data_IF_822829763702
#
_entry.id   IF_822829763702
#
_cell.length_a   1.000
_cell.length_b   1.000
_cell.length_c   1.000
_cell.angle_alpha   90.00
_cell.angle_beta   90.00
_cell.angle_gamma   90.00
#
_symmetry.space_group_name_H-M   'P 1'
#
loop_
_entity.id
_entity.type
_entity.pdbx_description
1 polymer ?
#
# COMPACT_ATOMS: atom_id res chain seq x y z
N UNK A 1 15.03 -17.28 -3.59
CA UNK A 1 15.28 -16.43 -3.38
C UNK A 1 15.69 -15.25 -4.63
N UNK A 2 15.14 -14.36 -5.29
CA UNK A 2 15.48 -13.82 -6.81
C UNK A 2 16.23 -12.53 -6.02
N UNK A 3 17.55 -12.42 -6.87
CA UNK A 3 18.37 -11.61 -6.96
C UNK A 3 17.83 -10.49 -7.67
N UNK A 4 17.29 -9.55 -7.29
CA UNK A 4 16.40 -8.70 -8.03
C UNK A 4 17.13 -7.02 -8.29
N UNK A 5 18.53 -7.39 -8.95
CA UNK A 5 19.38 -6.16 -9.41
C UNK A 5 18.31 -5.06 -9.98
N UNK A 6 18.84 -3.98 -9.07
CA UNK A 6 17.66 -2.69 -9.39
C UNK A 6 18.17 -2.29 -11.05
N UNK A 7 17.05 -2.51 -11.81
CA UNK A 7 17.26 -1.62 -13.26
C UNK A 7 17.53 -0.21 -13.26
N UNK A 8 18.81 -0.28 -14.07
CA UNK A 8 18.86 1.04 -14.15
C UNK A 8 17.89 1.87 -15.05
N UNK A 9 17.59 3.05 -14.48
CA UNK A 9 17.03 4.25 -14.91
C UNK A 9 15.38 4.07 -14.42
N UNK A 10 14.94 3.02 -13.26
CA UNK A 10 13.50 3.40 -12.94
C UNK A 10 13.52 4.53 -11.85
N UNK A 11 12.12 5.15 -11.74
CA UNK A 11 12.12 6.41 -10.92
C UNK A 11 12.65 5.89 -9.50
N UNK A 12 12.84 6.72 -8.57
CA UNK A 12 12.84 6.42 -6.97
C UNK A 12 11.06 6.81 -6.39
N UNK A 13 10.99 5.52 -6.08
CA UNK A 13 9.43 5.34 -5.65
C UNK A 13 9.15 6.42 -3.54
N UNK A 14 10.38 5.98 -2.82
CA UNK A 14 10.16 5.92 -2.00
C UNK A 14 11.60 6.68 -1.40
N UNK A 15 11.10 7.61 -0.05
CA UNK A 15 12.31 8.49 1.06
C UNK A 15 12.31 6.99 1.73
N UNK A 16 13.02 6.72 2.26
CA UNK A 16 13.51 5.44 3.61
C UNK A 16 14.18 6.29 4.60
N UNK A 17 13.53 6.61 5.74
CA UNK A 17 14.26 6.54 6.71
C UNK A 17 15.06 5.39 7.86
N UNK A 18 15.84 4.78 8.00
CA UNK A 18 16.02 3.60 9.33
C UNK A 18 16.69 4.62 10.35
N UNK A 19 16.22 4.13 11.97
CA UNK A 19 16.54 4.03 13.15
C UNK A 19 17.53 2.97 13.66
N UNK A 20 18.13 2.65 13.72
CA UNK A 20 18.70 1.47 14.29
C UNK A 20 18.45 0.99 16.03
N UNK A 21 19.10 0.18 16.36
CA UNK A 21 18.79 -0.23 17.24
C UNK A 21 19.49 0.79 18.63
N UNK A 22 20.97 1.27 18.00
CA UNK A 22 21.62 2.40 18.63
C UNK A 22 21.30 3.92 18.76
N UNK A 23 20.12 4.12 17.86
CA UNK A 23 19.20 5.18 17.66
C UNK A 23 20.26 6.21 16.24
N UNK A 24 21.03 5.32 15.65
CA UNK A 24 21.55 6.35 14.83
C UNK A 24 20.55 6.19 13.28
N UNK A 25 20.43 7.53 12.90
CA UNK A 25 19.49 7.35 11.29
C UNK A 25 20.23 7.19 10.43
N UNK A 26 19.77 7.21 9.29
CA UNK A 26 19.88 7.27 7.89
C UNK A 26 18.88 6.99 7.18
N UNK A 27 19.38 7.93 6.39
CA UNK A 27 18.21 8.06 4.63
C UNK A 27 19.07 8.09 3.83
N UNK A 28 18.06 7.11 2.90
CA UNK A 28 18.61 6.46 1.60
C UNK A 28 17.04 6.64 0.90
N UNK A 29 16.84 6.62 -0.51
CA UNK A 29 15.65 6.85 -1.49
C UNK A 29 15.84 5.28 -2.57
N UNK A 30 14.66 4.55 -2.51
CA UNK A 30 14.72 3.57 -3.47
C UNK A 30 13.28 3.52 -4.14
N UNK A 31 13.62 2.96 -4.77
CA UNK A 31 12.54 2.46 -6.28
C UNK A 31 11.35 1.45 -5.67
N UNK A 32 10.38 1.25 -6.05
CA UNK A 32 9.31 0.38 -6.21
C UNK A 32 9.48 -1.14 -5.74
N UNK A 33 10.26 -1.31 -6.45
CA UNK A 33 10.85 -3.05 -6.75
C UNK A 33 11.94 -3.26 -5.24
N UNK A 34 13.24 -2.49 -4.83
CA UNK A 34 13.11 -2.67 -3.54
C UNK A 34 12.74 -2.31 -2.46
N UNK A 35 12.14 -1.26 -2.39
CA UNK A 35 10.25 -0.96 -1.34
C UNK A 35 10.21 -2.37 -1.08
N UNK A 36 9.09 -3.27 -2.86
CA UNK A 36 8.43 -3.95 -2.29
C UNK A 36 9.31 -5.09 -1.67
N UNK A 37 10.82 -5.65 -2.06
CA UNK A 37 11.49 -6.45 -1.43
C UNK A 37 11.72 -6.01 -0.07
N UNK A 38 11.83 -5.26 0.30
CA UNK A 38 12.14 -4.80 1.91
C UNK A 38 11.12 -5.45 3.04
N UNK A 39 9.84 -4.64 2.20
CA UNK A 39 8.38 -5.03 3.13
C UNK A 39 8.21 -6.62 2.87
N UNK A 40 8.56 -7.51 1.72
CA UNK A 40 8.33 -8.77 1.46
C UNK A 40 9.33 -10.20 2.83
N UNK A 41 10.41 -9.08 2.61
CA UNK A 41 11.60 -9.23 3.80
C UNK A 41 10.70 -9.39 5.31
N UNK A 42 10.40 -7.99 5.71
CA UNK A 42 10.03 -7.73 6.75
C UNK A 42 8.25 -8.52 7.15
N UNK A 43 7.95 -9.08 5.93
CA UNK A 43 6.31 -10.05 6.60
C UNK A 43 7.16 -11.07 6.54
N UNK A 44 8.19 -11.76 6.15
CA UNK A 44 8.64 -12.85 6.19
C UNK A 44 9.46 -13.48 7.71
N UNK A 45 10.11 -12.09 8.28
CA UNK A 45 10.36 -11.86 9.37
C UNK A 45 9.90 -11.64 10.73
N UNK A 46 8.03 -11.61 10.37
CA UNK A 46 6.74 -10.89 11.47
C UNK A 46 7.35 -9.67 11.54
N UNK A 47 8.08 -8.86 11.07
CA UNK A 47 8.50 -7.41 11.80
C UNK A 47 6.89 -6.47 11.69
N UNK A 48 6.53 -5.98 12.44
CA UNK A 48 5.87 -5.42 12.79
C UNK A 48 5.66 -4.16 11.44
N UNK A 49 4.51 -4.34 10.80
CA UNK A 49 4.03 -3.54 9.91
C UNK A 49 2.77 -2.93 10.43
N UNK A 50 2.75 -1.12 10.38
CA UNK A 50 2.00 -0.28 9.89
C UNK A 50 2.08 0.71 8.83
N UNK A 51 0.40 0.59 8.52
CA UNK A 51 0.11 2.06 7.36
C UNK A 51 -0.15 3.35 7.91
N UNK A 52 0.28 4.72 8.13
CA UNK A 52 -0.32 5.37 8.43
C UNK A 52 -2.01 5.99 8.37
N UNK A 53 -2.32 6.10 9.15
CA UNK A 53 -4.34 6.34 9.13
C UNK A 53 -4.24 7.78 8.33
N UNK A 54 -3.53 8.23 8.11
CA UNK A 54 -3.66 9.61 7.10
C UNK A 54 -3.90 9.24 5.33
N UNK A 55 -3.73 9.62 4.66
CA UNK A 55 -3.85 9.36 3.37
C UNK A 55 -2.18 9.46 2.84
N UNK A 56 -1.56 9.65 3.02
CA UNK A 56 0.17 9.71 2.73
C UNK A 56 0.88 8.70 2.46
N UNK A 57 0.18 7.44 2.69
CA UNK A 57 0.40 5.97 2.11
C UNK A 57 1.62 5.28 2.62
N UNK A 58 2.41 5.88 3.83
CA UNK A 58 3.60 5.63 4.49
C UNK A 58 3.54 4.45 5.11
N UNK A 59 4.59 3.71 5.39
CA UNK A 59 4.64 2.55 6.08
C UNK A 59 5.49 2.48 6.91
N UNK A 60 5.69 1.98 7.76
CA UNK A 60 6.40 1.91 9.20
C UNK A 60 6.52 0.54 9.33
N UNK A 61 7.90 0.03 9.53
CA UNK A 61 8.03 -1.33 10.25
C UNK A 61 9.42 -0.93 11.45
N UNK A 62 8.51 -2.14 12.22
CA UNK A 62 9.45 -1.44 13.51
C UNK A 62 9.62 -3.53 13.82
N UNK A 63 11.03 -3.88 13.79
CA UNK A 63 11.57 -4.68 14.27
C UNK A 63 12.65 -4.56 15.58
N UNK A 64 11.75 -6.09 16.38
CA UNK A 64 12.28 -5.81 17.51
C UNK A 64 12.96 -7.19 17.97
N UNK A 65 13.93 -6.25 19.09
CA UNK A 65 14.92 -7.42 19.51
C UNK A 65 14.82 -7.48 20.77
N UNK A 66 14.50 -8.55 21.41
CA UNK A 66 14.63 -8.72 22.79
C UNK A 66 16.34 -9.61 23.09
N UNK A 67 16.53 -9.33 23.99
CA UNK A 67 18.35 -9.80 24.46
C UNK A 67 19.01 -9.32 25.50
N UNK A 68 20.15 -9.24 26.00
CA UNK A 68 21.17 -9.25 27.16
C UNK A 68 21.62 -7.89 26.69
N UNK A 69 21.83 -6.59 27.71
CA UNK A 69 21.88 -5.44 27.23
C UNK A 69 23.63 -5.43 26.71
N UNK A 70 24.29 -6.15 27.29
CA UNK A 70 25.68 -6.40 26.63
C UNK A 70 25.90 -7.60 26.78
N UNK A 71 27.19 -8.35 26.32
CA UNK A 71 28.13 -9.24 26.60
C UNK A 71 28.15 -9.88 28.27
N UNK A 72 28.25 -8.95 29.01
CA UNK A 72 28.68 -8.58 30.32
C UNK A 72 27.43 -8.15 31.43
N UNK A 73 26.78 -8.11 30.91
CA UNK A 73 25.40 -7.30 31.64
C UNK A 73 24.27 -8.18 31.20
N UNK A 74 24.08 -9.37 31.61
CA UNK A 74 22.82 -10.02 31.78
C UNK A 74 21.32 -9.37 31.53
N UNK A 75 21.05 -8.02 32.07
CA UNK A 75 19.57 -7.58 32.17
C UNK A 75 19.48 -7.47 30.73
N UNK A 76 17.89 -8.18 30.65
CA UNK A 76 16.98 -7.93 29.57
C UNK A 76 16.64 -6.54 28.87
N UNK A 77 16.90 -6.19 27.90
CA UNK A 77 16.91 -5.25 26.91
C UNK A 77 15.69 -5.25 26.15
N UNK A 78 15.00 -4.51 25.89
CA UNK A 78 14.25 -4.56 24.21
C UNK A 78 14.01 -3.53 23.36
N UNK A 79 15.34 -3.85 21.97
CA UNK A 79 15.48 -2.75 21.16
C UNK A 79 14.75 -2.59 19.94
N UNK A 80 14.57 -1.26 19.30
CA UNK A 80 13.65 -1.27 18.14
C UNK A 80 14.57 -1.13 17.27
N UNK A 81 14.12 -1.26 16.10
CA UNK A 81 14.93 -0.80 14.95
C UNK A 81 13.73 -0.27 14.02
N UNK A 82 13.40 0.82 13.47
CA UNK A 82 12.32 1.28 12.83
C UNK A 82 12.50 1.56 11.33
N UNK A 83 11.77 1.29 10.69
CA UNK A 83 12.13 1.91 8.82
C UNK A 83 10.88 2.44 8.80
N UNK A 84 11.26 3.41 8.46
CA UNK A 84 9.75 4.82 7.60
C UNK A 84 9.87 4.76 6.23
N UNK A 85 9.26 4.14 5.56
CA UNK A 85 8.79 4.14 3.62
C UNK A 85 7.87 5.47 3.94
N UNK A 86 8.34 6.50 3.28
CA UNK A 86 7.79 7.37 2.64
C UNK A 86 7.82 8.03 0.85
N UNK A 87 6.00 7.73 0.54
CA UNK A 87 5.98 7.72 -0.57
C UNK A 87 6.49 9.22 -1.53
N UNK A 88 6.95 9.38 -2.81
CA UNK A 88 7.61 10.49 -3.10
C UNK A 88 6.25 11.07 -4.10
N UNK A 89 5.56 10.09 -4.40
CA UNK A 89 4.41 10.64 -4.77
C UNK A 89 2.86 9.93 -3.89
N UNK A 90 2.00 11.30 -3.86
CA UNK A 90 0.96 10.81 -3.13
C UNK A 90 0.15 9.68 -3.91
N UNK A 91 -0.16 8.81 -3.05
CA UNK A 91 -1.12 7.58 -3.16
C UNK A 91 -2.87 8.06 -4.00
N UNK A 92 -2.73 8.93 -4.84
CA UNK A 92 -3.77 9.19 -6.04
C UNK A 92 -3.69 8.70 -6.89
N UNK A 93 -4.49 8.33 -7.38
CA UNK A 93 -5.12 7.45 -8.98
C UNK A 93 -6.39 8.10 -9.07
N UNK A 94 -6.38 8.77 -10.52
CA UNK A 94 -7.30 8.60 -11.91
C UNK A 94 -8.13 7.29 -12.00
N UNK A 95 -9.30 7.39 -12.23
CA UNK A 95 -10.38 6.34 -12.38
C UNK A 95 -9.84 5.22 -13.32
N UNK A 96 -9.37 5.98 -14.63
CA UNK A 96 -8.10 5.27 -15.42
C UNK A 96 -6.99 4.18 -14.88
N UNK A 97 -6.30 4.76 -13.77
CA UNK A 97 -5.10 4.10 -13.19
C UNK A 97 -5.47 3.29 -12.35
N UNK A 98 -6.74 3.21 -11.57
CA UNK A 98 -7.03 2.36 -11.01
C UNK A 98 -7.54 1.24 -11.53
N UNK A 99 -8.57 1.10 -12.47
CA UNK A 99 -9.04 0.27 -13.33
C UNK A 99 -7.78 -0.74 -13.91
N UNK A 100 -6.76 -0.43 -14.46
CA UNK A 100 -5.50 -0.73 -15.44
C UNK A 100 -4.68 -1.17 -14.22
N UNK A 101 -4.31 -0.61 -12.77
CA UNK A 101 -3.67 -1.26 -11.78
C UNK A 101 -4.62 -2.75 -11.21
N UNK A 102 -5.86 -2.74 -11.17
CA UNK A 102 -6.71 -3.51 -10.79
C UNK A 102 -6.80 -5.08 -11.56
N UNK A 103 -7.06 -4.24 -12.94
CA UNK A 103 -6.78 -5.70 -13.99
C UNK A 103 -5.21 -6.38 -13.79
N UNK A 104 -4.01 -5.39 -13.70
CA UNK A 104 -2.82 -5.83 -13.46
C UNK A 104 -2.48 -6.36 -12.43
N UNK A 105 -3.32 -6.05 -10.98
CA UNK A 105 -2.81 -7.12 -10.07
C UNK A 105 -3.79 -8.00 -10.23
N UNK A 106 -4.88 -8.62 -10.53
CA UNK A 106 -5.64 -9.50 -10.65
C UNK A 106 -5.35 -10.52 -11.48
N UNK A 107 -4.17 -9.72 -12.59
CA UNK A 107 -4.09 -10.86 -13.87
C UNK A 107 -2.65 -11.41 -13.31
N UNK A 108 -1.53 -10.99 -12.18
CA UNK A 108 -0.36 -11.33 -11.88
C UNK A 108 -1.26 -12.09 -10.39
N UNK A 109 -2.07 -12.23 -9.79
CA UNK A 109 -2.66 -13.14 -8.75
C UNK A 109 -3.17 -14.46 -9.56
N UNK A 110 -3.14 -14.57 -10.77
CA UNK A 110 -4.11 -15.51 -11.26
C UNK A 110 -3.14 -16.08 -12.19
N UNK A 111 -2.10 -15.45 -12.84
CA UNK A 111 -0.74 -15.99 -13.84
C UNK A 111 0.49 -15.69 -12.86
N UNK A 112 0.60 -16.72 -11.72
CA UNK A 112 1.64 -15.86 -11.07
C UNK A 112 3.15 -16.46 -12.06
N UNK A 113 3.46 -17.49 -12.80
CA UNK A 113 4.12 -17.83 -13.58
C UNK A 113 4.90 -17.15 -14.71
N UNK A 114 3.50 -16.76 -15.07
CA UNK A 114 3.70 -16.13 -16.63
C UNK A 114 3.65 -13.94 -16.35
N UNK A 115 2.81 -13.86 -15.54
CA UNK A 115 2.89 -12.50 -15.09
C UNK A 115 2.86 -11.50 -15.98
N UNK A 116 2.51 -10.06 -15.54
CA UNK A 116 2.19 -8.83 -16.60
C UNK A 116 4.05 -8.81 -17.33
N UNK A 117 3.93 -8.38 -18.52
CA UNK A 117 5.38 -8.11 -19.22
C UNK A 117 5.43 -6.74 -19.71
N UNK A 118 6.85 -6.11 -19.13
CA UNK A 118 6.94 -4.62 -19.90
C UNK A 118 7.79 -4.92 -21.13
N UNK A 119 7.67 -4.61 -22.65
CA UNK A 119 8.02 -4.79 -23.92
C UNK A 119 9.07 -4.10 -24.66
N UNK A 120 9.52 -4.08 -25.29
CA UNK A 120 10.66 -3.00 -25.54
C UNK A 120 10.42 -1.78 -26.06
N UNK A 121 9.14 -1.74 -26.92
CA UNK A 121 8.24 -0.73 -26.84
C UNK A 121 7.85 0.21 -25.76
N UNK A 122 8.07 -0.34 -24.67
CA UNK A 122 7.67 0.60 -23.47
C UNK A 122 5.92 -0.08 -22.59
N UNK A 123 5.22 -1.00 -23.31
CA UNK A 123 4.13 -1.00 -23.09
C UNK A 123 4.05 -2.39 -22.08
N UNK A 124 3.63 -2.41 -21.23
CA UNK A 124 3.40 -3.77 -20.44
C UNK A 124 1.95 -4.43 -21.18
N UNK A 125 1.88 -5.51 -21.07
CA UNK A 125 1.51 -6.21 -21.53
C UNK A 125 0.95 -7.66 -20.64
N UNK A 126 -0.63 -7.66 -20.50
CA UNK A 126 -1.08 -8.85 -19.57
C UNK A 126 -2.24 -9.29 -20.27
N UNK A 127 -2.81 -10.55 -20.31
CA UNK A 127 -3.95 -11.01 -21.20
C UNK A 127 -3.90 -10.71 -22.70
N UNK A 128 -5.42 -10.21 -22.97
CA UNK A 128 -5.50 -9.19 -24.59
C UNK A 128 -5.27 -7.72 -24.12
N UNK A 129 -4.90 -7.20 -22.97
CA UNK A 129 -4.76 -5.87 -22.56
C UNK A 129 -3.23 -5.31 -22.58
N UNK A 130 -3.25 -3.85 -22.97
CA UNK A 130 -1.93 -3.56 -23.05
C UNK A 130 -2.27 -2.25 -22.71
N UNK A 131 -1.37 -1.93 -21.80
CA UNK A 131 -1.07 -0.87 -21.40
C UNK A 131 -0.08 0.65 -22.09
N UNK A 132 0.00 1.45 -22.42
CA UNK A 132 0.15 2.12 -23.48
C UNK A 132 1.51 2.84 -22.60
N UNK A 133 2.51 2.97 -23.42
CA UNK A 133 4.04 3.65 -23.06
C UNK A 133 4.17 4.58 -22.23
N UNK A 134 3.18 5.86 -22.23
CA UNK A 134 2.98 6.99 -21.49
C UNK A 134 2.78 6.92 -20.64
N UNK A 135 1.19 5.45 -20.26
CA UNK A 135 0.82 5.66 -18.86
C UNK A 135 1.72 4.91 -18.04
N UNK A 136 2.19 3.41 -18.64
CA UNK A 136 3.39 2.87 -18.33
C UNK A 136 4.32 3.46 -17.26
N UNK A 137 4.92 4.78 -17.90
CA UNK A 137 5.92 5.83 -17.47
C UNK A 137 5.28 6.54 -15.97
N UNK A 138 4.14 6.90 -16.24
CA UNK A 138 3.25 7.83 -15.19
C UNK A 138 3.02 6.44 -13.79
N UNK A 139 2.58 5.25 -13.92
CA UNK A 139 2.72 4.60 -13.15
C UNK A 139 4.06 3.89 -12.74
N UNK A 140 4.87 3.83 -13.25
CA UNK A 140 6.24 2.88 -12.57
C UNK A 140 6.75 4.40 -11.68
N UNK A 141 6.45 6.01 -12.87
CA UNK A 141 7.28 7.09 -11.71
C UNK A 141 6.49 7.43 -10.30
N UNK A 142 5.29 7.33 -10.79
CA UNK A 142 4.59 7.43 -9.61
C UNK A 142 4.67 6.16 -8.14
N UNK A 143 5.78 5.14 -8.05
CA UNK A 143 5.64 4.17 -8.13
C UNK A 143 5.07 3.13 -7.95
N UNK A 144 3.55 3.10 -8.24
CA UNK A 144 2.62 2.80 -8.20
C UNK A 144 2.73 0.92 -8.79
N UNK A 145 4.00 1.09 -9.78
CA UNK A 145 4.08 -0.43 -10.79
C UNK A 145 5.65 -0.72 -10.25
N UNK A 146 5.85 -1.90 -9.84
CA UNK A 146 7.28 -2.23 -9.63
C UNK A 146 8.14 -2.78 -10.99
N UNK A 147 8.88 -2.88 -11.22
CA UNK A 147 10.01 -3.86 -12.31
C UNK A 147 10.82 -4.49 -11.93
N UNK A 148 10.46 -5.98 -12.02
CA UNK A 148 11.61 -6.68 -11.58
C UNK A 148 11.86 -7.38 -12.71
N UNK A 149 13.46 -7.36 -13.01
CA UNK A 149 13.78 -8.63 -13.57
C UNK A 149 13.04 -10.09 -13.38
N UNK A 150 13.04 -10.78 -14.27
CA UNK A 150 12.31 -12.55 -13.97
C UNK A 150 12.68 -13.39 -15.32
N UNK A 151 12.13 -14.49 -15.33
CA UNK A 151 12.51 -15.73 -16.17
C UNK A 151 11.95 -16.44 -16.18
N UNK A 152 10.91 -16.87 -17.63
CA UNK A 152 10.34 -17.54 -17.93
C UNK A 152 10.93 -19.14 -18.97
N UNK A 153 10.96 -20.35 -18.52
CA UNK A 153 12.07 -21.12 -19.35
C UNK A 153 13.12 -20.53 -19.49
N UNK A 154 14.28 -20.07 -18.54
CA UNK A 154 15.14 -19.17 -19.40
C UNK A 154 15.48 -18.42 -19.82
N UNK A 155 14.22 -17.76 -20.55
CA UNK A 155 14.07 -16.55 -21.22
C UNK A 155 13.96 -14.84 -20.70
N UNK A 156 15.01 -14.49 -20.11
CA UNK A 156 14.74 -13.15 -19.08
C UNK A 156 14.01 -12.21 -19.62
N UNK A 157 13.06 -11.45 -18.75
CA UNK A 157 12.00 -10.37 -19.16
C UNK A 157 12.07 -9.45 -18.12
N UNK A 158 11.58 -8.68 -18.13
CA UNK A 158 10.94 -7.60 -16.56
C UNK A 158 9.79 -7.69 -16.53
N UNK A 159 9.29 -7.94 -15.52
CA UNK A 159 8.12 -8.49 -14.81
C UNK A 159 7.50 -6.80 -14.33
N UNK A 160 6.18 -6.80 -14.61
CA UNK A 160 5.46 -5.86 -13.88
C UNK A 160 4.38 -6.21 -12.95
N UNK A 161 4.77 -5.66 -11.75
CA UNK A 161 3.75 -5.66 -10.64
C UNK A 161 2.90 -4.85 -10.15
N UNK A 162 1.88 -4.60 -9.62
CA UNK A 162 1.16 -3.52 -8.65
C UNK A 162 2.65 -3.29 -7.42
N UNK A 163 3.09 -2.44 -6.97
CA UNK A 163 3.59 -2.60 -5.84
C UNK A 163 3.01 -2.08 -4.93
N UNK A 164 3.30 -2.06 -3.36
CA UNK A 164 2.52 -2.20 -1.83
C UNK A 164 1.96 -0.58 -2.46
N UNK A 165 2.67 0.38 -3.06
CA UNK A 165 2.34 1.78 -3.31
C UNK A 165 1.36 2.00 -3.98
N UNK A 166 1.18 0.98 -5.00
CA UNK A 166 0.07 1.25 -6.00
C UNK A 166 -1.00 -0.05 -4.84
N UNK A 167 -0.55 -0.90 -4.72
CA UNK A 167 -1.94 -1.34 -3.64
C UNK A 167 -2.56 -0.59 -3.23
N UNK A 168 -1.71 -0.16 -1.92
CA UNK A 168 -2.14 1.29 -0.81
C UNK A 168 -3.03 2.41 -1.74
N UNK A 169 -2.83 2.62 -2.90
CA UNK A 169 -2.71 3.53 -3.88
C UNK A 169 -4.86 3.51 -4.30
N UNK A 170 -5.19 2.07 -4.87
CA UNK A 170 -5.69 1.22 -4.48
C UNK A 170 -7.05 1.25 -3.91
N UNK A 171 -6.31 0.67 -2.54
CA UNK A 171 -7.46 0.78 -1.45
C UNK A 171 -7.74 2.47 -0.88
N UNK A 172 -7.16 3.04 -1.40
CA UNK A 172 -7.43 5.05 -0.89
C UNK A 172 -8.48 5.34 -1.81
N UNK A 173 -8.00 4.94 -2.90
CA UNK A 173 -9.11 5.09 -4.19
C UNK A 173 -10.55 4.52 -3.85
N UNK A 174 -10.82 3.11 -3.48
CA UNK A 174 -11.65 2.53 -3.66
C UNK A 174 -12.44 2.88 -2.03
N UNK A 175 -11.72 3.24 -0.76
CA UNK A 175 -12.23 3.08 0.07
C UNK A 175 -12.29 4.40 0.50
N UNK A 176 -13.38 5.87 -0.01
CA UNK A 176 -13.41 6.80 0.13
C UNK A 176 -14.45 7.23 1.16
N UNK A 177 -14.45 7.79 2.15
CA UNK A 177 -15.35 8.12 3.13
C UNK A 177 -16.65 8.89 2.55
N UNK A 178 -17.47 8.55 2.09
CA UNK A 178 -18.71 8.53 1.27
C UNK A 178 -19.18 9.77 2.43
N UNK A 179 -19.94 10.55 1.86
CA UNK A 179 -20.66 12.01 3.54
C UNK A 179 -21.27 10.74 4.57
N UNK A 180 -21.77 11.61 5.44
CA UNK A 180 -22.59 11.38 6.06
C UNK A 180 -24.25 11.51 5.90
N UNK A 181 -24.69 10.33 5.59
CA UNK A 181 -26.02 10.05 5.60
C UNK A 181 -26.93 10.29 6.71
N UNK A 182 -27.82 11.33 6.83
CA UNK A 182 -28.62 11.70 7.63
C UNK A 182 -29.48 10.26 7.66
N UNK A 183 -29.44 9.46 8.79
CA UNK A 183 -30.97 8.62 9.00
C UNK A 183 -32.11 8.85 9.53
N UNK A 184 -33.35 9.53 8.78
CA UNK A 184 -34.04 10.12 9.57
C UNK A 184 -34.93 8.66 9.82
N UNK A 185 -35.17 8.20 10.85
CA UNK A 185 -35.76 6.64 10.92
C UNK A 185 -37.17 7.41 11.10
N UNK A 186 -38.23 7.46 9.99
CA UNK A 186 -39.32 7.14 9.67
C UNK A 186 -40.23 6.53 8.85
N UNK A 187 -41.10 6.05 8.29
CA UNK A 187 -41.82 5.51 6.72
C UNK A 187 -42.06 7.10 6.04
N UNK A 188 -42.32 8.29 7.03
CA UNK A 188 -43.21 9.67 5.93
C UNK A 188 -41.92 10.52 6.23
N UNK A 189 -40.83 9.91 5.47
CA UNK A 189 -39.90 11.16 4.85
C UNK A 189 -39.97 12.56 5.49
N UNK A 190 -40.60 12.66 6.89
CA UNK A 190 -40.54 14.15 7.45
C UNK A 190 -39.31 14.44 8.25
N UNK A 191 -38.35 15.51 7.84
CA UNK A 191 -37.72 15.75 9.21
C UNK A 191 -38.35 15.90 9.66
N UNK A 192 -38.04 15.16 11.27
CA UNK A 192 -38.62 15.58 12.46
C UNK A 192 -37.15 16.36 13.40
N UNK A 193 -37.42 17.37 14.15
CA UNK A 193 -36.86 18.10 14.94
C UNK A 193 -36.23 17.28 16.13
N UNK A 194 -35.39 16.69 15.86
CA UNK A 194 -34.42 15.62 16.43
C UNK A 194 -33.36 15.97 16.14
N UNK A 195 -32.41 14.57 17.24
CA UNK A 195 -30.86 15.26 16.65
C UNK A 195 -30.21 14.30 15.57
N UNK A 196 -29.76 14.81 14.63
CA UNK A 196 -29.49 14.06 13.41
C UNK A 196 -28.63 12.46 13.73
N UNK A 197 -28.84 11.64 12.94
CA UNK A 197 -28.62 10.03 13.25
C UNK A 197 -27.81 10.03 12.00
N UNK A 198 -26.38 9.79 12.10
CA UNK A 198 -25.32 9.80 11.06
C UNK A 198 -24.99 8.40 10.85
N UNK A 199 -25.09 7.46 9.76
CA UNK A 199 -24.43 6.32 9.50
C UNK A 199 -22.73 6.44 8.82
N UNK A 200 -22.29 5.51 9.46
CA UNK A 200 -20.85 5.42 8.76
C UNK A 200 -20.63 5.03 7.18
N UNK A 201 -20.24 5.59 6.38
CA UNK A 201 -20.61 4.75 4.83
C UNK A 201 -19.25 5.06 4.41
N UNK A 202 -18.92 3.52 3.29
CA UNK A 202 -17.30 4.10 2.54
C UNK A 202 -18.09 3.95 1.28
N UNK A 203 -17.17 4.13 -0.03
CA UNK A 203 -17.10 4.20 -1.19
C UNK A 203 -17.30 2.59 -1.68
N UNK A 204 -16.60 1.40 -1.03
CA UNK A 204 -16.96 0.19 -1.23
C UNK A 204 -18.43 -0.15 -0.66
N UNK A 205 -19.26 0.17 -0.71
CA UNK A 205 -20.33 -0.38 -0.08
C UNK A 205 -20.45 -0.31 1.28
N UNK A 206 -19.19 -0.39 2.22
CA UNK A 206 -19.66 -0.67 3.70
C UNK A 206 -20.17 0.24 4.30
N UNK A 207 -21.08 -0.29 5.47
CA UNK A 207 -21.81 0.31 6.15
C UNK A 207 -21.73 0.34 8.15
N UNK A 208 -21.06 1.13 8.60
CA UNK A 208 -20.37 0.94 10.02
C UNK A 208 -21.62 1.61 11.04
N UNK A 209 -21.14 1.57 12.58
CA UNK A 209 -22.48 2.07 13.57
C UNK A 209 -22.72 3.50 13.45
N UNK A 210 -24.07 3.81 13.70
CA UNK A 210 -24.99 5.36 13.67
C UNK A 210 -24.55 5.67 14.93
N UNK A 211 -24.33 7.46 14.92
CA UNK A 211 -23.84 8.36 15.66
C UNK A 211 -24.64 9.60 15.50
N UNK A 212 -25.01 10.50 17.06
CA UNK A 212 -25.38 11.35 17.04
C UNK A 212 -24.61 12.64 16.49
N UNK A 213 -22.96 12.38 16.40
CA UNK A 213 -21.57 13.30 15.66
C UNK A 213 -21.30 12.78 14.61
N UNK A 214 -21.54 13.35 13.29
CA UNK A 214 -20.94 13.42 11.87
C UNK A 214 -19.47 13.28 12.43
N UNK A 215 -18.70 13.29 13.43
CA UNK A 215 -16.99 12.87 13.57
C UNK A 215 -17.10 11.94 13.91
N UNK A 216 -17.70 11.23 14.58
CA UNK A 216 -17.78 9.77 14.90
C UNK A 216 -17.84 8.95 14.43
N UNK A 217 -18.71 9.09 13.29
CA UNK A 217 -19.51 8.51 12.07
C UNK A 217 -18.01 8.43 11.19
N UNK A 218 -17.02 9.72 10.83
CA UNK A 218 -16.20 9.75 10.29
C UNK A 218 -14.88 8.99 10.33
N UNK A 219 -15.17 9.03 11.45
CA UNK A 219 -14.49 7.86 12.52
C UNK A 219 -14.25 6.84 12.16
N UNK A 220 -15.32 6.25 12.33
CA UNK A 220 -15.68 4.50 11.75
C UNK A 220 -15.15 4.29 10.32
N UNK A 221 -16.01 5.20 9.62
CA UNK A 221 -14.90 4.74 8.14
C UNK A 221 -13.88 5.05 7.98
N UNK A 222 -12.86 5.82 8.51
CA UNK A 222 -11.41 6.25 8.54
C UNK A 222 -10.89 4.86 8.72
N UNK A 223 -11.01 4.02 10.48
CA UNK A 223 -10.91 2.71 11.00
C UNK A 223 -11.64 1.41 9.85
N UNK A 224 -12.68 1.84 9.32
CA UNK A 224 -12.77 0.64 8.53
C UNK A 224 -11.71 0.90 7.04
N UNK A 225 -11.26 1.89 6.72
CA UNK A 225 -10.26 2.23 5.28
C UNK A 225 -9.50 1.70 6.18
N UNK A 226 -8.60 2.13 7.28
CA UNK A 226 -7.71 1.87 7.83
C UNK A 226 -7.12 0.24 7.77
N UNK A 227 -8.10 -0.90 8.18
CA UNK A 227 -8.10 -2.19 8.58
C UNK A 227 -7.86 -2.97 6.77
N UNK A 228 -8.50 -2.55 5.93
CA UNK A 228 -8.40 -2.59 4.52
C UNK A 228 -6.97 -2.29 3.99
N UNK A 229 -6.53 -1.27 4.95
CA UNK A 229 -4.51 -0.90 4.43
C UNK A 229 -4.04 -1.68 5.30
N UNK A 230 -4.33 -2.68 5.97
CA UNK A 230 -3.36 -3.12 6.78
C UNK A 230 -3.55 -4.87 6.34
N UNK A 231 -4.98 -4.79 5.32
CA UNK A 231 -4.86 -6.09 4.60
C UNK A 231 -4.60 -6.58 3.85
N UNK A 232 -3.77 -5.75 3.15
CA UNK A 232 -3.10 -5.75 2.28
C UNK A 232 -1.52 -6.56 2.30
N UNK A 233 -1.03 -6.73 3.39
CA UNK A 233 0.24 -7.01 4.02
C UNK A 233 -0.50 -8.19 4.90
N UNK A 234 -0.36 -9.56 3.85
CA UNK A 234 -0.21 -10.94 4.46
C UNK A 234 0.19 -11.25 5.59
N UNK A 235 -0.82 -11.82 6.59
CA UNK A 235 -0.06 -12.41 8.50
C UNK A 235 0.23 -13.73 7.78
#
# INVERSE_FOLDING_TARGET
MSDARPVSGVPVAYRISVTDYDTTQRVRTCTAAEADALLDVAILDDDQLSIAHDRSGRITLTRTLTGPRTATDPTMVTKHQTTVLTPVHPPRLADSQYTLLAELHAWNNDHPSRGAKLTDSGRITFGFTAAPPAVVRRLVAGGWVALASSKTKDVPFLRATVSYAGRIAMVLHEHRTRGNGIVNHEPDWRIHPGNPVYIASCTCGWYGPTADDAAITRGHARNHRHEQLQAIFPA
#
